data_IF_862150802759
#
_entry.id   IF_862150802759
#
_cell.length_a   1.000
_cell.length_b   1.000
_cell.length_c   1.000
_cell.angle_alpha   90.00
_cell.angle_beta   90.00
_cell.angle_gamma   90.00
#
_symmetry.space_group_name_H-M   'P 1'
#
loop_
_entity.id
_entity.type
_entity.pdbx_description
1 polymer ?
#
# COMPACT_ATOMS: atom_id res chain seq x y z
N UNK A 1 45.46 32.50 29.62
CA UNK A 1 44.27 31.95 28.33
C UNK A 1 44.56 30.68 28.13
N UNK A 2 43.52 29.58 29.36
CA UNK A 2 43.23 28.69 29.05
C UNK A 2 41.45 28.11 29.05
N UNK A 3 41.26 27.92 27.67
CA UNK A 3 39.79 27.41 27.74
C UNK A 3 39.70 25.92 28.25
N UNK A 4 38.91 25.70 29.16
CA UNK A 4 38.04 24.64 29.55
C UNK A 4 37.35 24.42 28.31
N UNK A 5 37.29 22.75 27.69
CA UNK A 5 36.57 22.21 26.80
C UNK A 5 35.30 21.82 27.50
N UNK A 6 34.63 22.13 27.84
CA UNK A 6 32.98 21.24 27.99
C UNK A 6 33.20 20.28 27.17
N UNK A 7 33.72 18.80 27.06
CA UNK A 7 33.02 17.85 26.36
C UNK A 7 31.65 17.72 26.57
N UNK A 8 30.55 17.98 26.29
CA UNK A 8 29.15 17.47 26.22
C UNK A 8 29.42 15.77 25.75
N UNK A 9 29.89 15.16 26.97
CA UNK A 9 29.35 13.66 26.80
C UNK A 9 27.91 13.80 27.01
N UNK A 10 27.55 12.98 25.37
CA UNK A 10 25.96 12.35 26.08
C UNK A 10 25.69 11.43 26.24
N UNK A 11 25.53 11.67 27.98
CA UNK A 11 25.06 10.56 28.49
C UNK A 11 23.85 9.84 27.51
N UNK A 12 23.62 8.92 27.37
CA UNK A 12 22.38 7.92 27.17
C UNK A 12 21.71 7.80 27.84
N UNK A 13 20.18 8.56 28.03
CA UNK A 13 19.45 8.35 28.79
C UNK A 13 18.86 7.17 28.75
N UNK A 14 19.25 6.46 30.14
CA UNK A 14 18.97 5.15 30.48
C UNK A 14 17.54 4.36 30.77
N UNK A 15 17.27 4.21 29.56
CA UNK A 15 15.91 3.29 29.81
C UNK A 15 14.90 3.59 28.48
N UNK A 16 15.65 4.94 27.42
CA UNK A 16 14.96 5.15 26.20
C UNK A 16 15.09 4.10 25.40
N UNK A 17 13.76 4.04 24.54
CA UNK A 17 13.62 3.11 23.29
C UNK A 17 14.05 3.97 21.88
N UNK A 18 15.17 4.41 21.96
CA UNK A 18 15.50 4.88 19.99
C UNK A 18 14.81 4.26 18.91
N UNK A 19 13.96 5.24 18.23
CA UNK A 19 13.06 4.75 16.98
C UNK A 19 13.76 5.21 15.92
N UNK A 20 14.26 6.81 15.89
CA UNK A 20 15.30 7.20 14.96
C UNK A 20 15.90 8.38 15.65
N UNK A 21 17.61 8.35 14.77
CA UNK A 21 18.15 9.50 15.53
C UNK A 21 18.59 9.62 13.96
N UNK A 22 19.23 10.73 14.09
CA UNK A 22 20.47 11.77 12.84
C UNK A 22 19.40 11.52 11.54
N UNK A 23 18.27 11.27 11.56
CA UNK A 23 17.71 10.93 10.00
C UNK A 23 17.88 9.69 9.49
N UNK A 24 17.89 8.72 10.74
CA UNK A 24 17.68 7.19 10.10
C UNK A 24 17.08 6.19 11.24
N UNK A 25 16.26 5.61 11.05
CA UNK A 25 15.28 4.75 11.24
C UNK A 25 16.56 3.78 12.10
N UNK A 26 16.32 3.35 13.07
CA UNK A 26 17.25 2.71 14.30
C UNK A 26 15.99 1.65 15.02
N UNK A 27 15.29 1.49 14.44
CA UNK A 27 13.82 0.21 15.19
C UNK A 27 13.49 -0.58 13.46
N UNK A 28 12.99 -1.82 13.70
CA UNK A 28 12.07 -2.54 12.64
C UNK A 28 10.87 -2.56 13.37
N UNK A 29 9.83 -2.71 12.41
CA UNK A 29 8.12 -2.85 13.33
C UNK A 29 8.69 -4.56 12.45
N UNK A 30 8.25 -5.20 13.64
CA UNK A 30 7.97 -6.69 13.89
C UNK A 30 6.58 -6.64 14.07
N UNK A 31 6.19 -7.49 12.89
CA UNK A 31 4.77 -7.73 12.77
C UNK A 31 4.07 -9.58 12.21
N UNK A 32 4.05 -10.12 13.08
CA UNK A 32 4.01 -11.81 13.07
C UNK A 32 2.73 -11.96 11.94
N UNK A 33 2.82 -12.55 11.13
CA UNK A 33 1.46 -13.06 10.31
C UNK A 33 0.97 -11.63 9.51
N UNK A 34 2.08 -10.34 9.64
CA UNK A 34 1.39 -9.24 9.24
C UNK A 34 1.52 -9.87 7.35
N UNK A 35 0.47 -9.34 6.81
CA UNK A 35 0.31 -9.06 4.79
C UNK A 35 0.12 -7.63 4.73
N UNK A 36 0.72 -7.74 3.97
CA UNK A 36 0.61 -6.11 3.26
C UNK A 36 -0.57 -6.23 2.63
N UNK A 37 -1.79 -5.30 2.81
CA UNK A 37 -2.98 -5.35 2.17
C UNK A 37 -2.43 -5.18 0.50
N UNK A 38 -2.93 -6.09 -0.16
CA UNK A 38 -2.39 -6.26 -1.74
C UNK A 38 -3.27 -5.24 -2.31
N UNK A 39 -2.92 -3.91 -2.69
CA UNK A 39 -3.62 -3.05 -3.90
C UNK A 39 -2.45 -3.32 -4.93
N UNK A 40 -3.07 -3.45 -5.38
CA UNK A 40 -2.89 -3.66 -7.27
C UNK A 40 -2.01 -2.26 -7.45
N UNK A 41 -0.59 -1.64 -7.87
CA UNK A 41 -0.36 -0.61 -7.94
C UNK A 41 0.47 -0.39 -8.56
N UNK A 42 0.20 0.81 -9.68
CA UNK A 42 1.30 1.08 -11.28
C UNK A 42 1.94 1.63 -10.77
N UNK A 43 3.51 1.43 -10.81
CA UNK A 43 4.90 2.08 -10.47
C UNK A 43 5.20 3.30 -11.68
N UNK A 44 5.13 2.85 -12.90
CA UNK A 44 5.02 3.68 -13.94
C UNK A 44 4.01 3.26 -14.90
N UNK A 45 4.16 4.38 -15.87
CA UNK A 45 4.11 3.98 -17.45
C UNK A 45 4.50 5.04 -18.36
N UNK A 46 4.72 4.49 -19.27
CA UNK A 46 5.07 5.02 -20.73
C UNK A 46 4.23 4.71 -21.44
N UNK A 47 4.09 5.82 -22.69
CA UNK A 47 3.35 5.67 -24.20
C UNK A 47 4.45 6.03 -24.41
N UNK A 48 4.93 5.67 -26.00
CA UNK A 48 5.74 6.20 -26.68
C UNK A 48 5.45 5.66 -28.13
N UNK A 49 5.43 6.30 -29.52
CA UNK A 49 5.18 6.50 -30.74
C UNK A 49 6.34 6.66 -31.39
N UNK A 50 6.72 5.94 -32.50
CA UNK A 50 8.07 5.87 -33.55
C UNK A 50 9.16 6.65 -32.34
N UNK A 51 9.82 6.17 -31.56
CA UNK A 51 10.98 7.24 -30.91
C UNK A 51 10.91 7.83 -29.82
N UNK A 52 9.69 8.34 -29.81
CA UNK A 52 9.05 9.24 -29.01
C UNK A 52 8.17 9.51 -27.49
N UNK A 53 8.83 10.30 -26.88
CA UNK A 53 7.34 9.87 -25.72
C UNK A 53 5.88 10.27 -25.80
N UNK A 54 5.28 9.81 -25.60
CA UNK A 54 3.86 10.79 -25.83
C UNK A 54 3.15 10.76 -24.15
N UNK A 55 3.81 10.00 -23.54
CA UNK A 55 3.68 10.30 -22.23
C UNK A 55 4.45 9.28 -21.04
N UNK A 56 5.33 9.64 -20.40
CA UNK A 56 6.07 9.06 -19.61
C UNK A 56 5.80 10.03 -18.16
N UNK A 57 5.65 8.56 -17.01
CA UNK A 57 5.21 9.28 -15.80
C UNK A 57 6.12 8.02 -14.78
N UNK A 58 6.05 8.21 -13.44
CA UNK A 58 6.77 7.54 -12.20
C UNK A 58 5.27 7.88 -10.87
N UNK A 59 5.26 7.12 -10.54
CA UNK A 59 4.31 7.60 -9.39
C UNK A 59 4.77 7.28 -8.17
N UNK A 60 5.69 7.94 -8.25
CA UNK A 60 6.63 8.46 -6.74
C UNK A 60 6.50 9.24 -5.89
N UNK A 61 6.04 8.97 -4.94
CA UNK A 61 5.27 9.87 -3.59
C UNK A 61 4.66 9.22 -2.53
N UNK A 62 4.92 10.06 -1.18
CA UNK A 62 4.46 9.44 -0.18
C UNK A 62 3.12 8.79 -0.18
N UNK A 63 2.79 8.03 0.99
CA UNK A 63 1.54 7.14 1.05
C UNK A 63 0.58 7.84 1.06
N UNK A 64 -0.59 7.93 0.25
CA UNK A 64 -1.68 8.60 -0.01
C UNK A 64 -1.55 9.98 -0.72
N UNK A 65 -0.26 10.36 -0.92
CA UNK A 65 -0.68 11.06 -2.14
C UNK A 65 -1.43 11.43 -3.91
N UNK A 66 -2.31 12.05 -4.00
CA UNK A 66 -3.05 12.40 -4.84
C UNK A 66 -2.40 12.35 -6.58
N UNK A 67 -2.53 11.86 -7.61
CA UNK A 67 -2.08 11.83 -8.79
C UNK A 67 -2.66 12.86 -9.95
N UNK A 68 -3.44 13.97 -9.46
CA UNK A 68 -4.00 15.01 -9.72
C UNK A 68 -3.11 16.21 -10.17
N UNK A 69 -2.10 16.15 -9.68
CA UNK A 69 -0.80 16.98 -9.59
C UNK A 69 -0.15 16.77 -10.84
N UNK A 70 0.29 15.57 -11.00
CA UNK A 70 0.64 14.59 -12.66
C UNK A 70 -0.40 15.08 -13.75
N UNK A 71 -1.46 15.83 -13.67
CA UNK A 71 -2.84 16.44 -14.53
C UNK A 71 -3.55 14.63 -15.05
N UNK A 72 -3.66 13.32 -13.91
CA UNK A 72 -4.71 12.90 -13.93
C UNK A 72 -5.62 13.46 -13.39
N UNK A 73 -7.11 12.80 -14.01
CA UNK A 73 -8.73 12.83 -13.90
C UNK A 73 -8.86 11.46 -13.12
N UNK A 74 -9.37 11.48 -11.83
CA UNK A 74 -10.23 10.50 -11.21
C UNK A 74 -11.55 10.43 -12.05
N UNK A 75 -11.83 9.27 -12.11
CA UNK A 75 -13.25 9.04 -12.33
C UNK A 75 -14.34 8.10 -11.41
N UNK A 76 -13.41 7.58 -10.77
CA UNK A 76 -13.97 6.40 -9.40
C UNK A 76 -13.02 6.28 -8.71
N UNK A 77 -13.29 6.14 -7.39
CA UNK A 77 -12.27 6.32 -6.29
C UNK A 77 -11.45 7.70 -6.14
N UNK A 78 -10.49 7.80 -5.28
CA UNK A 78 -9.29 8.20 -5.25
C UNK A 78 -8.36 7.40 -5.40
N UNK A 79 -7.00 7.74 -6.22
CA UNK A 79 -5.94 7.07 -6.23
C UNK A 79 -4.93 7.49 -5.19
N UNK A 80 -3.84 7.15 -4.54
CA UNK A 80 -2.87 7.01 -3.45
C UNK A 80 -1.51 6.70 -4.64
N UNK A 81 -0.31 7.39 -4.37
CA UNK A 81 0.70 6.61 -4.26
C UNK A 81 1.07 5.63 -3.07
N UNK A 82 0.89 4.47 -3.33
CA UNK A 82 1.49 3.70 -1.68
C UNK A 82 3.12 2.93 -2.07
N UNK A 83 3.76 2.72 -1.62
CA UNK A 83 4.82 2.47 -0.78
C UNK A 83 4.92 0.99 -0.30
N UNK A 84 5.52 -0.23 -1.28
CA UNK A 84 5.56 -0.99 -1.05
C UNK A 84 7.31 -1.44 -0.96
N UNK A 85 8.20 -1.99 0.45
CA UNK A 85 9.64 -2.16 -0.14
C UNK A 85 9.95 -2.04 -1.49
N UNK A 86 10.34 -0.80 -2.08
CA UNK A 86 11.28 -0.78 -3.31
C UNK A 86 10.39 -0.41 -4.64
N UNK A 87 9.22 -1.08 -4.65
CA UNK A 87 8.05 -1.41 -6.03
C UNK A 87 6.97 -0.21 -5.52
N UNK A 88 7.08 0.94 -5.65
CA UNK A 88 6.34 2.35 -5.70
C UNK A 88 4.91 1.88 -6.52
N UNK A 89 3.47 2.16 -6.26
CA UNK A 89 2.73 2.51 -7.32
C UNK A 89 1.06 2.61 -6.75
N UNK A 90 0.41 3.17 -8.19
CA UNK A 90 -0.40 3.82 -8.13
C UNK A 90 -1.90 2.95 -7.61
N UNK A 91 -2.19 3.56 -6.22
CA UNK A 91 -3.69 1.89 -5.77
C UNK A 91 -4.88 2.83 -5.40
N UNK A 92 -5.93 2.43 -5.35
CA UNK A 92 -7.33 3.25 -4.77
C UNK A 92 -6.88 3.25 -3.27
N UNK A 93 -7.04 4.63 -3.44
CA UNK A 93 -6.67 5.38 -2.04
C UNK A 93 -8.14 4.98 -0.40
N UNK A 94 -8.92 4.84 -0.97
CA UNK A 94 -10.78 4.49 -0.45
C UNK A 94 -11.42 3.33 -0.80
N UNK A 95 -12.29 2.93 -0.08
CA UNK A 95 -13.28 1.85 -0.52
C UNK A 95 -14.25 2.92 -1.94
N UNK A 96 -14.67 2.25 -2.64
CA UNK A 96 -15.65 2.58 -3.64
C UNK A 96 -16.86 2.80 -3.53
N UNK A 97 -17.33 1.10 -2.91
CA UNK A 97 -18.76 0.59 -2.53
C UNK A 97 -18.30 -0.45 -1.73
N UNK A 98 -18.91 -1.03 -0.74
CA UNK A 98 -18.76 -1.69 -0.15
C UNK A 98 -16.95 -2.04 0.90
N UNK A 99 -16.83 -3.36 0.17
CA UNK A 99 -15.55 -4.06 0.00
C UNK A 99 -14.92 -3.94 -0.78
N UNK A 100 -15.13 -2.91 -2.03
CA UNK A 100 -14.11 -2.82 -3.23
C UNK A 100 -13.31 -1.66 -3.03
N UNK A 101 -12.21 -2.00 -3.23
CA UNK A 101 -10.92 -0.69 -3.43
C UNK A 101 -10.83 -0.94 -5.24
N UNK A 102 -11.46 0.23 -5.35
CA UNK A 102 -11.67 1.02 -6.94
C UNK A 102 -11.14 2.02 -7.12
N UNK A 103 -10.04 2.21 -7.70
CA UNK A 103 -9.85 3.34 -8.49
C UNK A 103 -9.79 3.56 -9.77
N UNK A 104 -10.30 4.91 -10.64
CA UNK A 104 -9.99 4.58 -11.78
C UNK A 104 -9.61 6.05 -12.78
N UNK A 105 -8.40 6.40 -13.21
CA UNK A 105 -7.96 7.90 -13.45
C UNK A 105 -7.40 7.84 -15.03
N UNK A 106 -7.80 9.12 -15.70
CA UNK A 106 -7.51 9.19 -17.38
C UNK A 106 -6.28 10.02 -17.38
N UNK A 107 -5.67 10.18 -18.48
CA UNK A 107 -4.98 11.17 -18.95
C UNK A 107 -4.68 11.21 -20.16
N UNK A 108 -5.65 12.41 -21.26
CA UNK A 108 -5.44 12.87 -21.89
C UNK A 108 -4.08 12.55 -22.95
N UNK A 109 -3.78 12.17 -23.98
CA UNK A 109 -2.55 12.62 -24.92
C UNK A 109 -2.49 14.57 -24.92
N UNK A 110 -1.06 14.83 -24.84
CA UNK A 110 -1.21 16.33 -24.96
C UNK A 110 -1.43 16.33 -26.71
N UNK A 111 -1.03 15.37 -27.46
CA UNK A 111 -1.07 15.11 -28.79
C UNK A 111 -1.98 13.99 -29.33
N UNK A 112 -3.16 13.95 -29.80
CA UNK A 112 -3.22 12.40 -30.20
C UNK A 112 -2.69 12.20 -31.40
N UNK A 113 -2.42 10.48 -31.32
CA UNK A 113 -1.51 9.67 -32.13
C UNK A 113 -1.99 8.95 -33.19
N UNK A 114 -1.92 8.90 -34.53
CA UNK A 114 -2.82 7.99 -35.27
C UNK A 114 -1.32 7.05 -35.67
N UNK A 115 -2.05 5.48 -35.28
CA UNK A 115 -0.82 4.45 -35.47
C UNK A 115 -0.35 4.43 -36.59
N UNK A 116 0.53 3.69 -37.26
CA UNK A 116 1.72 4.02 -38.31
C UNK A 116 2.48 2.74 -38.82
N UNK A 117 2.92 2.29 -39.57
CA UNK A 117 3.87 1.73 -39.84
C UNK A 117 5.12 1.96 -39.16
N UNK A 118 5.14 3.16 -39.46
CA UNK A 118 6.75 3.82 -39.07
C UNK A 118 6.58 4.23 -37.40
N UNK A 119 5.89 4.59 -37.01
CA UNK A 119 4.79 5.14 -35.70
C UNK A 119 4.17 3.90 -35.03
N UNK A 120 4.63 3.20 -34.67
CA UNK A 120 3.70 1.95 -33.88
C UNK A 120 3.62 3.10 -32.00
N UNK A 121 2.84 2.60 -31.93
CA UNK A 121 2.50 3.06 -30.62
C UNK A 121 3.13 1.84 -29.22
N UNK A 122 3.91 1.91 -28.74
CA UNK A 122 4.18 1.17 -27.51
C UNK A 122 4.09 1.49 -25.92
N UNK A 123 3.05 0.66 -25.45
CA UNK A 123 2.22 1.08 -24.16
C UNK A 123 3.59 0.14 -22.93
N UNK A 124 4.25 0.65 -21.82
CA UNK A 124 4.76 0.38 -20.92
C UNK A 124 4.37 0.39 -19.94
N UNK A 125 4.53 -0.53 -18.71
CA UNK A 125 3.99 0.35 -17.23
C UNK A 125 4.62 -1.26 -16.47
N UNK A 126 4.41 -0.83 -14.94
CA UNK A 126 4.65 -1.95 -14.04
C UNK A 126 3.55 -1.81 -13.16
N UNK A 127 3.59 -3.15 -12.71
CA UNK A 127 2.50 -3.30 -11.88
C UNK A 127 2.28 -4.55 -10.96
N UNK A 128 1.97 -4.27 -9.70
CA UNK A 128 1.83 -5.15 -8.80
C UNK A 128 0.33 -6.13 -9.19
N UNK A 129 0.36 -7.52 -9.07
CA UNK A 129 -0.91 -8.10 -9.16
C UNK A 129 -2.02 -7.65 -8.07
N UNK A 130 -3.27 -7.76 -8.70
CA UNK A 130 -4.34 -8.36 -7.53
C UNK A 130 -4.17 -9.37 -7.13
N UNK A 131 -4.75 -8.88 -5.88
CA UNK A 131 -4.76 -10.48 -4.96
C UNK A 131 -5.95 -10.81 -4.37
N UNK A 132 -6.57 -11.76 -4.32
CA UNK A 132 -8.15 -11.97 -3.40
C UNK A 132 -8.48 -13.29 -4.17
N UNK A 133 -9.06 -14.18 -3.33
CA UNK A 133 -9.36 -15.39 -3.88
C UNK A 133 -10.94 -15.96 -4.36
N UNK A 134 -12.13 -14.97 -3.75
CA UNK A 134 -13.18 -14.57 -3.47
C UNK A 134 -13.85 -14.57 -4.51
N UNK A 135 -13.26 -12.99 -5.08
CA UNK A 135 -14.28 -11.63 -5.96
C UNK A 135 -13.20 -11.46 -7.06
N UNK A 136 -13.94 -11.39 -8.15
CA UNK A 136 -13.19 -10.56 -9.02
C UNK A 136 -12.39 -9.36 -8.66
N UNK A 137 -11.20 -9.06 -9.34
CA UNK A 137 -10.14 -8.05 -9.16
C UNK A 137 -9.04 -7.56 -10.53
N UNK A 138 -8.88 -6.32 -10.83
CA UNK A 138 -8.43 -6.16 -11.69
C UNK A 138 -7.49 -4.93 -11.38
N UNK A 139 -6.40 -5.20 -12.64
CA UNK A 139 -5.13 -3.99 -12.66
C UNK A 139 -4.74 -4.12 -14.20
N UNK A 140 -5.28 -2.81 -15.00
CA UNK A 140 -5.05 -3.06 -16.54
C UNK A 140 -4.88 -1.34 -16.84
N UNK A 141 -4.16 -0.75 -17.95
CA UNK A 141 -3.87 -0.27 -18.29
C UNK A 141 -5.11 -0.51 -19.72
N UNK A 142 -5.81 1.07 -20.09
CA UNK A 142 -6.69 0.90 -20.95
C UNK A 142 -6.07 2.35 -22.17
N UNK A 143 -5.92 1.97 -23.56
CA UNK A 143 -5.63 2.80 -23.89
C UNK A 143 -7.08 3.58 -24.86
N UNK A 144 -7.54 4.46 -24.87
CA UNK A 144 -8.60 5.36 -25.36
C UNK A 144 -8.21 5.57 -26.85
N UNK A 145 -9.41 5.29 -27.80
CA UNK A 145 -9.26 5.51 -29.00
C UNK A 145 -10.15 6.79 -29.73
N UNK A 146 -10.30 7.65 -30.54
CA UNK A 146 -11.10 8.54 -31.31
C UNK A 146 -12.57 8.06 -31.51
N UNK A 147 -12.72 6.51 -31.51
CA UNK A 147 -13.78 6.24 -32.22
C UNK A 147 -14.20 5.68 -31.18
N UNK A 148 -13.91 5.65 -29.52
CA UNK A 148 -14.91 5.27 -28.43
C UNK A 148 -14.34 3.41 -28.00
N UNK A 149 -13.37 3.19 -28.92
CA UNK A 149 -12.92 1.42 -29.20
C UNK A 149 -11.93 1.75 -27.79
N UNK A 150 -12.17 0.44 -27.06
CA UNK A 150 -11.16 -0.39 -26.18
C UNK A 150 -9.91 -0.65 -26.18
N UNK A 151 -8.53 -0.63 -25.78
CA UNK A 151 -7.98 -1.01 -25.92
C UNK A 151 -7.18 -1.52 -24.47
N UNK A 152 -7.41 -3.02 -24.20
CA UNK A 152 -6.68 -2.90 -22.51
C UNK A 152 -5.59 -4.05 -22.57
N UNK A 153 -4.75 -3.71 -21.59
CA UNK A 153 -3.41 -4.66 -20.64
C UNK A 153 -3.57 -4.56 -19.42
N UNK A 154 -3.08 -5.96 -19.07
CA UNK A 154 -3.10 -6.36 -17.25
C UNK A 154 -3.19 -7.49 -17.53
N UNK A 155 -3.74 -7.30 -15.55
CA UNK A 155 -4.44 -8.48 -14.96
C UNK A 155 -5.15 -8.62 -14.28
N UNK A 156 -5.92 -9.71 -14.08
CA UNK A 156 -7.38 -10.12 -13.80
C UNK A 156 -7.33 -11.10 -12.35
N UNK A 157 -7.75 -11.29 -11.78
CA UNK A 157 -8.14 -12.30 -10.82
C UNK A 157 -9.46 -13.08 -10.82
N UNK A 158 -10.36 -14.13 -11.22
CA UNK A 158 -11.50 -14.29 -11.35
C UNK A 158 -11.55 -15.03 -9.56
N UNK A 159 -13.04 -15.03 -9.84
CA UNK A 159 -13.62 -15.62 -8.32
C UNK A 159 -13.23 -16.98 -7.64
N UNK A 160 -12.28 -17.59 -8.99
CA UNK A 160 -11.80 -19.32 -8.41
C UNK A 160 -10.26 -18.93 -7.96
N UNK A 161 -9.88 -17.31 -7.62
CA UNK A 161 -8.67 -17.27 -7.66
C UNK A 161 -7.36 -17.60 -8.79
N UNK A 162 -7.94 -18.19 -9.70
CA UNK A 162 -7.20 -18.09 -11.33
C UNK A 162 -7.03 -16.55 -11.71
N UNK A 163 -5.25 -15.84 -12.05
CA UNK A 163 -5.13 -15.24 -12.55
C UNK A 163 -4.89 -15.35 -14.29
N UNK A 164 -5.32 -14.47 -14.57
CA UNK A 164 -5.34 -14.32 -15.97
C UNK A 164 -4.42 -12.81 -16.28
N UNK A 165 -4.24 -12.76 -17.92
CA UNK A 165 -4.09 -11.21 -18.65
C UNK A 165 -5.45 -10.71 -18.79
N UNK A 166 -5.27 -9.99 -18.44
CA UNK A 166 -6.55 -9.19 -18.98
C UNK A 166 -6.30 -8.14 -20.30
N UNK A 167 -6.37 -8.13 -21.33
CA UNK A 167 -6.06 -8.50 -22.58
C UNK A 167 -7.29 -8.21 -23.31
N UNK A 168 -7.87 -6.89 -23.16
CA UNK A 168 -9.28 -6.50 -24.03
C UNK A 168 -8.57 -6.06 -25.60
N UNK A 169 -9.46 -6.04 -26.19
CA UNK A 169 -8.94 -5.98 -28.01
C UNK A 169 -10.28 -5.97 -29.11
N UNK A 170 -11.17 -4.53 -28.85
CA UNK A 170 -12.18 -5.27 -29.82
C UNK A 170 -12.01 -5.14 -31.26
N UNK A 171 -12.72 -5.78 -32.28
CA UNK A 171 -14.03 -6.61 -31.79
C UNK A 171 -13.30 -7.97 -30.64
N UNK A 172 -12.37 -8.72 -31.07
CA UNK A 172 -12.04 -9.71 -30.57
C UNK A 172 -11.37 -9.76 -29.26
N UNK A 173 -12.17 -9.79 -28.27
CA UNK A 173 -11.46 -9.97 -26.83
C UNK A 173 -11.10 -11.75 -27.04
N UNK A 174 -9.42 -11.50 -26.84
CA UNK A 174 -9.00 -12.95 -26.73
C UNK A 174 -9.33 -13.62 -25.08
N UNK A 175 -9.51 -15.43 -25.90
CA UNK A 175 -9.44 -15.78 -24.59
C UNK A 175 -8.41 -15.80 -23.43
N UNK A 176 -9.41 -15.76 -22.60
CA UNK A 176 -8.47 -15.99 -20.94
C UNK A 176 -7.44 -16.62 -20.71
N UNK A 177 -6.28 -15.89 -21.06
CA UNK A 177 -4.85 -16.18 -20.74
C UNK A 177 -4.42 -16.40 -19.58
N UNK A 178 -4.15 -17.63 -19.31
CA UNK A 178 -3.81 -17.83 -17.76
C UNK A 178 -2.68 -17.07 -17.74
N UNK A 179 -1.94 -16.45 -16.12
CA UNK A 179 -0.89 -16.14 -15.80
C UNK A 179 0.12 -17.52 -15.45
N UNK A 180 0.97 -16.97 -16.01
CA UNK A 180 2.21 -18.36 -15.71
C UNK A 180 2.97 -18.60 -14.70
N UNK A 181 2.89 -19.43 -13.64
CA UNK A 181 3.11 -20.11 -12.50
C UNK A 181 4.40 -19.83 -12.20
N UNK A 182 5.39 -19.46 -12.60
CA UNK A 182 6.61 -18.11 -12.36
C UNK A 182 6.14 -16.40 -12.72
N UNK A 183 5.14 -15.94 -12.59
CA UNK A 183 4.72 -14.81 -12.66
C UNK A 183 4.86 -14.48 -10.84
N UNK A 184 5.65 -13.13 -10.88
CA UNK A 184 5.72 -12.76 -9.53
C UNK A 184 5.04 -12.22 -9.54
N UNK A 185 4.73 -11.23 -8.58
CA UNK A 185 3.82 -10.26 -7.50
C UNK A 185 3.97 -9.23 -8.17
N UNK A 186 5.02 -8.51 -9.29
CA UNK A 186 4.89 -7.43 -9.75
C UNK A 186 5.39 -7.56 -10.86
N UNK A 187 4.97 -7.10 -12.27
CA UNK A 187 5.05 -7.38 -13.33
C UNK A 187 5.83 -6.08 -14.36
N UNK A 188 6.11 -6.34 -15.25
CA UNK A 188 6.56 -5.39 -16.14
C UNK A 188 5.69 -5.86 -17.09
N UNK A 189 4.58 -5.02 -17.75
CA UNK A 189 3.85 -4.96 -18.99
C UNK A 189 4.03 -4.14 -20.26
N UNK A 190 3.52 -4.70 -21.06
CA UNK A 190 4.18 -3.93 -22.61
C UNK A 190 2.61 -4.44 -23.76
N UNK A 191 2.07 -3.54 -24.15
CA UNK A 191 1.44 -3.70 -25.22
C UNK A 191 2.00 -2.34 -26.58
N UNK A 192 2.41 -3.27 -27.79
CA UNK A 192 2.84 -2.63 -28.94
C UNK A 192 1.42 -3.00 -29.97
N UNK A 193 1.12 -1.61 -30.11
CA UNK A 193 -0.27 -1.26 -31.54
C UNK A 193 0.69 -1.12 -32.48
N UNK A 194 0.26 -2.06 -33.65
CA UNK A 194 0.57 -1.94 -35.06
C UNK A 194 -0.51 -1.78 -35.73
N UNK A 195 -0.18 -1.11 -37.17
CA UNK A 195 -1.57 -0.88 -37.98
C UNK A 195 -2.60 -1.76 -38.14
N UNK A 196 -1.71 -3.46 -37.87
CA UNK A 196 -2.91 -4.20 -38.34
C UNK A 196 -2.46 -5.55 -37.11
N UNK A 197 -1.73 -5.43 -36.09
CA UNK A 197 -1.52 -5.79 -34.60
C UNK A 197 -1.65 -5.21 -33.63
N UNK A 198 -1.88 -6.21 -32.63
CA UNK A 198 -1.49 -5.70 -31.41
C UNK A 198 -1.15 -6.60 -30.55
N UNK A 199 0.38 -6.66 -30.28
CA UNK A 199 1.18 -7.23 -28.83
C UNK A 199 1.26 -7.46 -27.88
N UNK A 200 0.96 -8.21 -27.22
CA UNK A 200 1.29 -8.23 -25.48
C UNK A 200 2.60 -9.17 -24.97
N UNK A 201 3.12 -8.03 -23.96
CA UNK A 201 4.02 -8.86 -23.44
C UNK A 201 4.52 -8.77 -21.90
N UNK A 202 4.94 -9.37 -21.26
CA UNK A 202 5.46 -9.15 -19.83
C UNK A 202 6.44 -9.95 -19.49
N UNK A 203 7.13 -9.50 -18.13
CA UNK A 203 8.22 -10.28 -17.42
C UNK A 203 8.08 -10.09 -16.30
N UNK A 204 8.78 -10.63 -15.57
CA UNK A 204 8.98 -10.02 -14.16
C UNK A 204 9.74 -8.80 -13.55
N UNK A 205 9.29 -7.82 -12.99
CA UNK A 205 9.92 -6.59 -12.41
C UNK A 205 10.93 -6.71 -12.18
N UNK A 206 12.46 -6.10 -12.40
CA UNK A 206 13.78 -6.24 -12.16
C UNK A 206 14.42 -7.23 -12.29
N UNK A 207 13.76 -8.48 -13.58
CA UNK A 207 14.46 -9.35 -14.17
C UNK A 207 15.01 -8.89 -15.47
N UNK A 208 16.84 -9.45 -15.32
CA UNK A 208 17.07 -9.37 -16.94
C UNK A 208 16.28 -10.31 -17.78
N UNK A 209 15.13 -10.75 -18.02
CA UNK A 209 14.69 -11.29 -18.94
C UNK A 209 14.41 -10.85 -19.79
N UNK A 210 14.41 -11.15 -21.07
CA UNK A 210 13.53 -10.85 -22.19
C UNK A 210 12.00 -10.53 -22.04
N UNK A 211 11.35 -10.12 -22.37
CA UNK A 211 9.94 -9.56 -22.63
C UNK A 211 9.25 -10.91 -23.31
N UNK A 212 8.57 -11.81 -22.73
CA UNK A 212 7.67 -12.94 -23.36
C UNK A 212 6.54 -12.86 -23.56
N UNK A 213 6.19 -12.59 -24.80
CA UNK A 213 5.62 -12.41 -25.80
C UNK A 213 3.77 -13.35 -25.71
N UNK A 214 2.57 -12.31 -25.58
CA UNK A 214 1.68 -13.12 -25.49
C UNK A 214 0.62 -13.05 -26.48
N UNK A 215 -0.06 -14.05 -27.50
CA UNK A 215 -0.17 -14.13 -28.90
C UNK A 215 -1.76 -13.20 -28.81
N UNK A 216 -1.80 -12.58 -30.09
CA UNK A 216 -3.30 -12.10 -30.61
C UNK A 216 -3.25 -10.98 -31.55
N UNK A 217 -4.06 -11.22 -32.18
CA UNK A 217 -5.21 -10.55 -33.53
C UNK A 217 -5.17 -8.97 -33.69
N UNK A 218 -5.07 -8.76 -35.08
CA UNK A 218 -5.49 -7.04 -36.04
C UNK A 218 -6.24 -6.13 -35.52
N UNK A 219 -5.75 -4.94 -35.84
CA UNK A 219 -6.66 -3.72 -36.03
C UNK A 219 -7.42 -3.93 -37.16
N UNK A 220 -8.24 -3.26 -37.84
CA UNK A 220 -9.04 -3.67 -38.87
C UNK A 220 -8.81 -2.14 -39.83
N UNK A 221 -8.53 -1.51 -39.15
CA UNK A 221 -8.07 -0.32 -39.63
C UNK A 221 -7.34 0.87 -39.02
N UNK A 222 -6.42 2.16 -39.80
CA UNK A 222 -5.53 3.14 -38.72
C UNK A 222 -6.70 3.30 -37.54
N UNK A 223 -5.93 3.38 -36.48
CA UNK A 223 -6.31 3.99 -34.56
C UNK A 223 -5.91 5.06 -34.21
N UNK A 224 -6.79 6.19 -33.83
CA UNK A 224 -5.63 7.29 -33.70
C UNK A 224 -6.05 6.97 -31.83
N UNK A 225 -5.10 7.43 -31.19
CA UNK A 225 -5.18 7.43 -29.49
C UNK A 225 -4.98 8.78 -29.25
N UNK A 226 -6.39 8.71 -28.30
CA UNK A 226 -6.32 10.27 -27.24
C UNK A 226 -6.16 10.21 -25.91
N UNK A 227 -5.64 9.52 -25.40
CA UNK A 227 -5.42 9.12 -24.05
C UNK A 227 -5.44 7.73 -23.45
N UNK A 228 -4.56 7.59 -22.02
CA UNK A 228 -4.69 6.38 -20.99
C UNK A 228 -5.69 6.49 -20.30
N UNK A 229 -6.09 5.53 -19.82
CA UNK A 229 -7.05 5.26 -18.75
C UNK A 229 -5.96 3.85 -17.50
N UNK A 230 -6.08 4.45 -16.07
CA UNK A 230 -5.50 3.33 -15.31
C UNK A 230 -6.48 2.88 -14.40
N UNK A 231 -6.67 1.38 -13.98
CA UNK A 231 -7.82 0.86 -13.50
C UNK A 231 -7.46 -0.19 -12.86
N UNK A 232 -7.61 0.19 -10.76
CA UNK A 232 -7.16 -0.95 -10.57
C UNK A 232 -8.85 -1.45 -9.63
N UNK A 233 -8.80 -2.25 -9.29
CA UNK A 233 -9.99 -2.68 -8.46
C UNK A 233 -9.52 -4.40 -7.53
N UNK A 234 -9.36 -4.08 -6.59
CA UNK A 234 -9.37 -5.12 -5.32
C UNK A 234 -10.36 -5.12 -4.54
N UNK A 235 -10.85 -6.31 -4.01
CA UNK A 235 -11.63 -6.67 -2.98
C UNK A 235 -10.59 -7.11 -1.57
N UNK A 236 -11.28 -5.62 -0.87
CA UNK A 236 -10.48 -5.95 0.79
C UNK A 236 -10.98 -7.32 1.89
N UNK A 237 -11.35 -8.09 1.01
CA UNK A 237 -12.18 -9.53 1.65
C UNK A 237 -11.16 -10.35 1.15
N UNK A 238 -10.30 -10.81 1.92
CA UNK A 238 -9.28 -12.17 1.70
C UNK A 238 -10.25 -13.17 2.71
N UNK A 239 -10.98 -13.86 1.90
CA UNK A 239 -12.78 -14.23 3.05
C UNK A 239 -12.11 -15.38 3.58
N UNK A 240 -10.85 -15.71 3.73
CA UNK A 240 -9.96 -16.86 4.90
C UNK A 240 -8.98 -16.14 6.10
N UNK A 241 -9.00 -14.78 5.77
CA UNK A 241 -8.50 -13.99 6.97
C UNK A 241 -9.13 -13.60 7.86
N UNK A 242 -8.94 -13.82 9.08
CA UNK A 242 -10.21 -13.58 10.17
C UNK A 242 -10.08 -11.49 9.93
N UNK A 243 -11.02 -10.53 9.88
CA UNK A 243 -11.74 -9.66 9.41
C UNK A 243 -10.64 -8.97 10.38
N UNK A 244 -10.46 -9.20 12.07
CA UNK A 244 -9.45 -8.50 12.86
C UNK A 244 -7.98 -8.54 12.18
N UNK A 245 -7.28 -9.72 11.41
CA UNK A 245 -5.86 -9.60 11.36
C UNK A 245 -5.41 -8.50 10.00
N UNK A 246 -6.65 -8.92 8.77
CA UNK A 246 -6.64 -7.93 8.16
C UNK A 246 -6.96 -5.88 8.65
N UNK A 247 -7.50 -5.79 9.47
CA UNK A 247 -7.66 -4.52 10.16
C UNK A 247 -6.24 -4.16 11.33
N UNK A 248 -5.85 -5.24 11.52
CA UNK A 248 -4.30 -5.27 12.70
C UNK A 248 -3.68 -4.91 11.02
N UNK A 249 -3.04 -5.74 9.64
CA UNK A 249 -2.09 -4.82 8.74
C UNK A 249 -2.38 -3.91 8.86
N UNK A 250 -3.87 -3.07 8.06
CA UNK A 250 -4.04 -1.93 8.13
C UNK A 250 -3.31 -0.95 9.28
N UNK A 251 -3.75 -1.54 10.09
CA UNK A 251 -3.25 -0.26 11.33
C UNK A 251 -1.77 -1.01 11.50
N UNK A 252 -1.22 -1.55 11.13
CA UNK A 252 0.40 -1.77 10.76
C UNK A 252 0.83 -1.06 10.26
N UNK A 253 0.44 -1.23 8.94
CA UNK A 253 1.00 0.07 7.91
C UNK A 253 0.70 1.50 7.93
N UNK A 254 -0.47 2.02 8.66
CA UNK A 254 -0.46 2.74 8.90
C UNK A 254 0.61 3.79 10.35
N UNK A 255 0.84 2.73 10.60
CA UNK A 255 2.00 2.63 11.96
C UNK A 255 3.35 3.09 11.75
N UNK A 256 3.79 2.33 10.33
CA UNK A 256 4.70 2.62 9.57
C UNK A 256 4.84 3.95 9.17
N UNK A 257 3.70 4.08 8.51
CA UNK A 257 3.15 5.41 7.33
C UNK A 257 3.77 6.57 8.69
N UNK A 258 2.64 7.03 10.00
CA UNK A 258 3.36 7.56 10.86
C UNK A 258 4.16 8.07 11.03
N UNK A 259 5.49 6.88 11.29
CA UNK A 259 6.66 7.17 11.52
C UNK A 259 7.61 7.50 10.93
N UNK A 260 7.39 7.14 9.44
CA UNK A 260 8.02 7.52 8.67
C UNK A 260 7.83 8.99 8.67
N UNK A 261 6.09 9.64 8.10
CA UNK A 261 6.35 11.26 8.35
C UNK A 261 6.94 11.81 9.48
N UNK A 262 6.47 11.48 10.57
CA UNK A 262 7.04 12.23 12.27
C UNK A 262 8.59 11.61 11.73
N UNK A 263 9.50 11.45 11.48
CA UNK A 263 10.62 11.24 11.92
C UNK A 263 11.58 11.69 10.14
N UNK A 264 10.70 11.77 9.01
CA UNK A 264 11.40 11.88 8.16
C UNK A 264 12.55 10.75 7.35
N UNK A 265 12.35 9.40 7.96
CA UNK A 265 13.17 8.24 7.32
C UNK A 265 12.03 6.92 7.42
N UNK A 266 12.70 5.99 6.91
CA UNK A 266 12.13 5.06 6.21
C UNK A 266 11.81 3.80 7.66
N UNK A 267 10.94 3.48 7.65
CA UNK A 267 10.58 2.21 9.05
C UNK A 267 10.54 0.95 8.00
N UNK A 268 10.99 -0.14 8.36
CA UNK A 268 10.57 -1.55 7.42
C UNK A 268 9.61 -2.35 8.31
N UNK A 269 8.81 -2.86 7.57
CA UNK A 269 7.80 -3.82 8.59
C UNK A 269 8.58 -5.15 8.11
N UNK A 270 8.81 -5.96 9.06
CA UNK A 270 9.36 -7.11 8.66
C UNK A 270 8.56 -8.65 9.78
N UNK A 271 8.90 -9.83 9.34
CA UNK A 271 8.30 -10.67 10.14
C UNK A 271 9.49 -11.05 11.08
N UNK A 272 9.18 -11.77 11.99
CA UNK A 272 10.33 -11.74 13.57
C UNK A 272 11.55 -12.43 13.19
N UNK A 273 11.77 -13.43 11.89
CA UNK A 273 12.90 -14.37 11.74
C UNK A 273 13.50 -13.51 10.47
N UNK A 274 13.29 -12.14 9.73
CA UNK A 274 14.15 -11.47 9.30
C UNK A 274 14.47 -10.32 9.68
N UNK A 275 14.01 -10.05 11.37
CA UNK A 275 14.35 -8.63 12.09
C UNK A 275 16.02 -8.37 12.19
N UNK A 276 16.08 -7.72 12.14
CA UNK A 276 18.07 -7.50 12.27
C UNK A 276 18.23 -7.57 13.58
N UNK A 277 19.68 -7.95 13.84
CA UNK A 277 20.28 -8.48 15.35
C UNK A 277 20.72 -6.74 15.62
N UNK A 278 20.54 -6.58 16.69
CA UNK A 278 21.32 -5.15 17.57
C UNK A 278 20.48 -3.76 16.87
N UNK A 279 19.04 -4.30 15.81
CA UNK A 279 17.98 -3.12 15.93
C UNK A 279 17.23 -2.95 17.08
N UNK A 280 16.68 -1.58 17.47
CA UNK A 280 15.25 -2.21 18.62
C UNK A 280 13.91 -2.15 17.27
N UNK A 281 13.34 -2.81 18.54
CA UNK A 281 11.94 -3.55 17.60
C UNK A 281 10.46 -3.02 18.37
N UNK A 282 9.71 -2.58 17.24
CA UNK A 282 8.13 -2.22 17.43
C UNK A 282 7.46 -3.39 17.03
N UNK A 283 7.46 -4.12 18.35
CA UNK A 283 6.78 -5.96 18.12
C UNK A 283 5.32 -5.03 18.18
N UNK A 284 4.12 -5.52 17.27
CA UNK A 284 2.98 -5.44 16.86
C UNK A 284 2.03 -6.86 16.70
N UNK A 285 0.66 -6.47 17.76
CA UNK A 285 -0.07 -7.85 18.02
C UNK A 285 0.71 -8.75 19.21
N UNK A 286 -0.20 -10.11 18.67
CA UNK A 286 0.25 -11.01 19.66
C UNK A 286 0.90 -12.57 19.34
N UNK A 287 2.05 -12.39 19.11
CA UNK A 287 3.24 -13.31 18.51
C UNK A 287 3.90 -13.95 20.44
N UNK A 288 3.99 -15.73 19.56
CA UNK A 288 4.95 -15.68 20.44
C UNK A 288 5.92 -15.34 21.07
N UNK A 289 6.85 -14.39 20.11
CA UNK A 289 7.31 -13.48 20.68
C UNK A 289 7.48 -12.59 21.87
N UNK A 290 6.58 -11.85 21.41
CA UNK A 290 5.69 -11.03 22.15
C UNK A 290 5.16 -11.80 23.75
N UNK A 291 4.55 -12.75 23.75
CA UNK A 291 4.27 -13.28 24.87
C UNK A 291 5.62 -13.70 25.76
N UNK A 292 6.43 -13.91 25.31
CA UNK A 292 8.17 -14.41 26.08
C UNK A 292 8.60 -13.27 26.46
N UNK A 293 8.43 -12.12 25.69
CA UNK A 293 8.94 -10.48 26.37
C UNK A 293 8.15 -10.14 27.43
N UNK A 294 6.66 -10.61 27.24
CA UNK A 294 6.41 -10.55 28.87
C UNK A 294 5.25 -11.57 29.36
N UNK A 295 6.32 -12.32 30.11
CA UNK A 295 5.26 -13.20 30.62
C UNK A 295 4.75 -13.02 31.93
N UNK A 296 4.87 -12.00 32.50
CA UNK A 296 3.59 -11.32 33.09
C UNK A 296 2.23 -10.80 32.97
N UNK A 297 2.22 -10.94 31.56
CA UNK A 297 1.00 -10.66 31.41
C UNK A 297 0.24 -11.58 31.04
N UNK A 298 -0.96 -11.68 31.64
CA UNK A 298 -1.77 -12.67 30.74
C UNK A 298 -2.88 -12.61 29.70
N UNK A 299 -2.10 -12.70 28.64
CA UNK A 299 -2.64 -12.83 27.09
C UNK A 299 -4.22 -13.55 27.11
N UNK A 300 -4.38 -14.31 27.55
CA UNK A 300 -5.36 -15.49 27.31
C UNK A 300 -6.62 -14.55 28.07
N UNK A 301 -6.24 -13.60 29.10
CA UNK A 301 -7.62 -12.93 29.92
C UNK A 301 -7.73 -11.90 29.85
N UNK A 302 -6.81 -11.04 28.52
CA UNK A 302 -7.01 -9.56 28.14
C UNK A 302 -8.77 -9.04 27.81
N UNK A 303 -9.48 -8.45 28.96
CA UNK A 303 -10.28 -7.96 28.13
C UNK A 303 -10.68 -7.41 26.80
N UNK A 304 -12.20 -7.13 26.57
CA UNK A 304 -12.63 -6.88 25.38
C UNK A 304 -11.65 -5.29 25.09
N UNK A 305 -10.86 -5.67 23.86
CA UNK A 305 -10.44 -4.07 23.54
C UNK A 305 -9.20 -3.60 23.83
N UNK A 306 -8.60 -4.64 25.30
CA UNK A 306 -7.99 -3.87 26.39
C UNK A 306 -6.38 -3.39 25.43
N UNK A 307 -5.45 -2.85 25.39
CA UNK A 307 -4.25 -2.40 25.10
C UNK A 307 -2.98 -2.74 26.56
N UNK A 308 -1.98 -3.38 25.76
CA UNK A 308 -0.63 -2.93 26.36
C UNK A 308 0.41 -2.50 24.97
N UNK A 309 0.74 -1.29 25.80
CA UNK A 309 2.03 -0.71 25.53
C UNK A 309 3.18 -0.60 26.48
N UNK A 310 4.13 -1.31 26.01
CA UNK A 310 5.22 -1.43 26.86
C UNK A 310 6.61 -1.86 26.56
N UNK A 311 7.67 -0.69 26.88
CA UNK A 311 9.23 -0.72 26.65
C UNK A 311 9.68 -2.17 27.08
N UNK A 312 10.35 -3.23 26.82
CA UNK A 312 11.28 -3.79 27.33
C UNK A 312 12.87 -3.77 26.77
N UNK A 313 13.42 -3.43 27.40
CA UNK A 313 15.09 -3.22 27.14
C UNK A 313 14.83 -2.16 26.03
N UNK A 314 15.47 -2.43 24.72
CA UNK A 314 15.12 -1.59 23.77
C UNK A 314 14.27 -1.70 22.57
N UNK A 315 13.12 -2.68 23.02
CA UNK A 315 12.40 -2.73 22.24
C UNK A 315 11.15 -2.42 22.91
N UNK A 316 10.25 -2.13 22.10
CA UNK A 316 8.35 -1.45 22.25
C UNK A 316 7.65 -2.87 21.88
N UNK A 317 6.41 -3.51 22.40
CA UNK A 317 5.63 -4.34 22.62
C UNK A 317 4.61 -2.91 21.96
N UNK A 318 3.08 -3.38 21.21
CA UNK A 318 2.00 -2.46 21.14
C UNK A 318 1.33 -4.06 20.43
N UNK A 319 0.60 -4.06 22.06
CA UNK A 319 -0.92 -5.17 21.71
C UNK A 319 -1.72 -4.72 22.15
N UNK A 320 -2.97 -6.16 22.29
CA UNK A 320 -3.77 -6.27 23.15
C UNK A 320 -4.87 -7.03 22.87
N UNK A 321 -5.83 -7.33 23.66
CA UNK A 321 -6.77 -8.34 23.44
C UNK A 321 -8.21 -8.39 22.37
N UNK A 322 -8.40 -9.42 21.93
CA UNK A 322 -9.48 -9.04 20.78
C UNK A 322 -11.12 -8.73 21.00
N UNK A 323 -11.62 -8.02 20.12
CA UNK A 323 -11.32 -8.10 18.53
C UNK A 323 -10.21 -6.45 17.99
N UNK A 324 -10.24 -5.71 18.99
CA UNK A 324 -9.56 -4.34 18.21
C UNK A 324 -8.42 -3.99 19.14
N UNK A 325 -8.23 -4.37 20.55
CA UNK A 325 -7.03 -4.13 20.98
C UNK A 325 -6.00 -3.56 20.81
N UNK A 326 -5.59 -4.84 19.43
CA UNK A 326 -4.25 -4.40 18.98
C UNK A 326 -3.93 -3.39 18.19
N UNK A 327 -5.18 -2.97 17.35
CA UNK A 327 -4.98 -1.51 16.49
C UNK A 327 -5.70 -0.23 17.55
N UNK A 328 -6.18 -0.31 18.58
CA UNK A 328 -6.29 0.51 19.42
C UNK A 328 -4.80 0.70 20.13
N UNK A 329 -4.16 -0.06 20.75
CA UNK A 329 -2.75 0.14 21.42
C UNK A 329 -2.11 0.79 19.84
N UNK A 330 -1.98 0.41 18.79
CA UNK A 330 -0.96 1.44 17.78
C UNK A 330 -1.58 2.62 17.66
N UNK A 331 -3.18 2.86 17.55
CA UNK A 331 -3.58 4.30 17.32
C UNK A 331 -3.14 5.10 18.73
N UNK A 332 -3.27 4.20 19.86
CA UNK A 332 -2.94 4.89 21.03
C UNK A 332 -1.30 5.41 21.45
N UNK A 333 -0.90 4.59 20.94
CA UNK A 333 0.55 4.69 20.55
C UNK A 333 1.33 6.15 19.98
N UNK A 334 0.63 5.98 18.69
CA UNK A 334 0.99 7.14 17.87
C UNK A 334 0.15 8.46 18.59
N UNK A 335 -1.18 8.25 18.55
CA UNK A 335 -1.46 9.65 19.51
C UNK A 335 -1.31 9.96 20.83
N UNK A 336 -0.72 9.56 21.79
CA UNK A 336 -0.52 9.48 23.37
C UNK A 336 1.02 9.94 23.71
N UNK A 337 1.82 9.26 22.62
CA UNK A 337 3.16 9.13 23.15
C UNK A 337 4.05 9.54 21.51
N UNK A 338 3.69 9.20 20.43
CA UNK A 338 4.20 9.99 19.74
C UNK A 338 3.99 11.44 19.21
N UNK A 339 2.71 11.68 19.44
CA UNK A 339 1.85 12.90 19.42
C UNK A 339 1.31 13.23 18.38
N UNK A 340 0.85 11.90 17.39
CA UNK A 340 -0.15 12.62 16.34
C UNK A 340 -1.07 12.87 17.18
N UNK A 341 -2.37 13.82 15.70
CA UNK A 341 -3.34 14.45 16.54
C UNK A 341 -4.81 13.93 14.94
N UNK A 342 -5.79 13.42 14.91
CA UNK A 342 -6.59 13.39 14.13
C UNK A 342 -7.97 14.07 14.72
N UNK A 343 -7.93 15.70 13.93
CA UNK A 343 -9.15 16.43 14.31
C UNK A 343 -10.18 16.37 13.45
N UNK A 344 -9.84 16.22 12.34
CA UNK A 344 -11.07 15.18 11.16
C UNK A 344 -10.90 14.70 9.94
N UNK A 345 -10.86 14.17 9.36
CA UNK A 345 -11.01 13.28 7.97
C UNK A 345 -9.51 14.61 7.25
N UNK A 346 -9.08 14.22 6.86
CA UNK A 346 -7.46 15.30 6.06
C UNK A 346 -7.50 16.13 6.98
N UNK A 347 -7.92 16.31 8.31
CA UNK A 347 -7.41 17.30 9.22
C UNK A 347 -6.26 16.56 10.31
N UNK A 348 -5.04 16.66 10.04
CA UNK A 348 -4.73 15.85 10.78
C UNK A 348 -3.69 16.35 10.90
N UNK A 349 -2.88 16.66 12.55
CA UNK A 349 -1.26 17.01 12.91
C UNK A 349 -0.20 16.21 12.95
N UNK A 350 0.49 16.39 12.77
CA UNK A 350 1.91 15.01 12.74
C UNK A 350 2.82 15.87 13.13
N UNK A 351 3.80 15.46 14.64
CA UNK A 351 4.43 16.53 14.61
C UNK A 351 6.10 15.88 13.83
N UNK A 352 6.83 16.69 13.48
CA UNK A 352 7.82 16.63 13.20
C UNK A 352 9.30 16.14 14.19
N UNK A 353 9.63 15.27 14.37
CA UNK A 353 11.11 14.72 15.11
C UNK A 353 11.55 14.02 14.46
N UNK A 354 13.11 14.19 14.26
CA UNK A 354 13.83 13.62 13.42
C UNK A 354 14.61 12.61 14.17
N UNK A 355 14.70 13.00 15.58
CA UNK A 355 15.12 12.11 16.67
C UNK A 355 13.73 11.81 17.60
N UNK A 356 13.41 10.13 17.24
CA UNK A 356 11.98 9.90 17.99
C UNK A 356 12.81 8.96 19.08
N UNK A 357 12.77 9.29 20.28
CA UNK A 357 12.75 8.37 21.43
C UNK A 357 11.61 8.05 22.21
N UNK A 358 11.49 7.24 22.88
CA UNK A 358 10.33 6.50 23.21
C UNK A 358 11.03 6.52 25.04
N UNK A 359 10.05 6.84 25.96
CA UNK A 359 10.52 6.73 27.52
C UNK A 359 10.49 5.28 27.64
N UNK A 360 10.86 5.00 28.85
CA UNK A 360 10.00 3.72 29.82
C UNK A 360 8.68 3.46 29.78
N UNK A 361 8.48 2.96 29.22
CA UNK A 361 6.68 2.96 28.98
C UNK A 361 5.56 1.36 29.31
N UNK A 362 4.87 1.61 30.26
CA UNK A 362 4.09 0.58 30.99
C UNK A 362 2.42 1.14 30.98
N UNK A 363 2.00 0.53 29.71
CA UNK A 363 0.57 1.26 29.57
C UNK A 363 -0.39 -0.05 29.38
N UNK A 364 -1.33 -0.04 29.91
CA UNK A 364 -2.07 -1.11 29.96
C UNK A 364 -3.68 -0.63 30.49
N UNK A 365 -4.84 -0.84 29.68
CA UNK A 365 -5.96 -0.19 29.62
C UNK A 365 -7.23 -1.11 29.13
N UNK A 366 -8.49 -1.65 29.70
CA UNK A 366 -9.13 -2.09 29.31
C UNK A 366 -10.26 -0.65 29.34
N UNK A 367 -11.26 -0.94 28.05
CA UNK A 367 -12.14 -0.09 27.48
C UNK A 367 -13.53 -0.57 29.08
N UNK A 368 -14.13 0.48 29.93
CA UNK A 368 -14.74 0.25 31.07
C UNK A 368 -16.01 0.18 29.89
N UNK A 369 -16.49 0.38 28.85
CA UNK A 369 -17.59 -0.01 28.01
C UNK A 369 -17.45 -1.28 26.84
N UNK A 370 -17.86 -1.96 26.64
CA UNK A 370 -17.61 -3.26 25.44
C UNK A 370 -18.37 -2.63 24.44
N UNK A 371 -18.22 -1.56 24.02
CA UNK A 371 -19.29 -1.12 22.79
C UNK A 371 -19.32 0.79 22.76
N UNK A 372 -18.81 1.34 21.85
CA UNK A 372 -18.40 2.56 21.39
C UNK A 372 -18.45 3.25 20.49
N UNK A 373 -19.81 4.04 20.26
CA UNK A 373 -19.87 3.76 18.85
C UNK A 373 -20.50 5.65 18.63
N UNK A 374 -20.23 5.95 17.90
CA UNK A 374 -20.37 7.46 17.33
C UNK A 374 -21.58 7.65 15.80
N UNK A 375 -23.14 8.24 15.88
CA UNK A 375 -23.43 7.85 14.77
C UNK A 375 -23.12 8.77 13.43
N UNK A 376 -22.39 9.93 13.72
CA UNK A 376 -21.88 11.44 12.87
C UNK A 376 -21.25 10.65 11.83
N UNK A 377 -21.41 11.11 10.29
CA UNK A 377 -20.18 10.70 9.09
C UNK A 377 -18.67 10.38 9.69
N UNK A 378 -18.21 10.38 10.21
CA UNK A 378 -17.12 10.48 10.86
C UNK A 378 -16.61 9.71 11.51
N UNK A 379 -18.14 9.01 12.66
CA UNK A 379 -18.42 7.85 12.94
C UNK A 379 -18.59 6.35 12.00
N UNK A 380 -18.68 6.51 10.87
CA UNK A 380 -18.86 6.16 9.86
C UNK A 380 -17.63 5.58 8.72
N UNK A 381 -16.77 7.04 9.01
CA UNK A 381 -15.48 6.29 8.22
C UNK A 381 -14.44 4.95 8.86
N UNK A 382 -13.95 3.80 8.08
CA UNK A 382 -13.26 2.60 8.70
C UNK A 382 -11.86 3.70 9.47
N UNK A 383 -11.30 4.40 9.19
CA UNK A 383 -10.28 5.37 9.44
C UNK A 383 -10.30 6.01 10.99
N UNK A 384 -11.82 6.92 10.60
CA UNK A 384 -11.83 7.62 11.90
C UNK A 384 -12.21 6.96 13.10
N UNK A 385 -12.74 5.59 12.67
CA UNK A 385 -13.15 4.80 13.65
C UNK A 385 -12.23 4.15 14.43
N UNK A 386 -10.75 4.10 13.79
CA UNK A 386 -10.11 3.24 14.41
C UNK A 386 -8.65 5.00 15.26
N UNK A 387 -8.76 5.52 15.01
CA UNK A 387 -8.50 6.95 15.55
C UNK A 387 -9.33 7.42 16.64
N UNK A 388 -10.55 7.22 16.88
CA UNK A 388 -11.31 7.21 17.68
C UNK A 388 -12.07 6.11 18.87
N UNK A 389 -11.20 5.04 18.66
CA UNK A 389 -11.05 3.45 19.24
C UNK A 389 -12.37 3.16 19.55
N UNK A 390 -13.26 3.82 18.13
CA UNK A 390 -14.97 3.52 17.57
C UNK A 390 -15.06 1.60 17.67
N UNK A 391 -16.25 0.73 18.05
CA UNK A 391 -16.40 -0.33 17.83
C UNK A 391 -16.99 -0.44 16.31
N UNK A 392 -16.50 -1.75 15.88
CA UNK A 392 -16.86 -1.18 14.01
C UNK A 392 -17.27 -2.89 13.84
N UNK A 393 -17.49 -3.54 14.85
CA UNK A 393 -17.79 -5.41 14.23
C UNK A 393 -19.15 -5.63 14.65
N UNK A 394 -19.93 -4.89 14.87
CA UNK A 394 -21.66 -4.47 14.74
C UNK A 394 -21.89 -4.96 13.01
#
# INVERSE_FOLDING_TARGET
MLLVLWACLQTSAEGQVRLATDGKSKAVIVAEGWQPVPISAFASISVAAGGRDLLKEEFNGPSGQSVESQGWKHSTGAFAVSYRGKEVGFAASAKSDGSKHKAVAIKNLRRPHTITKDAPLTLEYVVSRPVGTSRESWAYVRVHTKDGKRWANGVTVANDGKSYFYAAAEPNDPERVPLPADAGPVLDLKMVMLPTTVRWYWRNHGSDEAYKKIRHWGLSKPVTITGVMISSMNHAGDTNRELSDARLDRATDDLKKYLDEVTGTEFEIVVPEAAPKGSSKIFVGDSPAVRRLLPDVDWNSLGTDAIVIKTVGNDIVISGGKPRGKVYAIYTFLQDIVGCRWWAPNEITIPSKLNLSIPPTNVSYEPPFRMRVHTSRIGSMPEARSWLRLSYDL
#
